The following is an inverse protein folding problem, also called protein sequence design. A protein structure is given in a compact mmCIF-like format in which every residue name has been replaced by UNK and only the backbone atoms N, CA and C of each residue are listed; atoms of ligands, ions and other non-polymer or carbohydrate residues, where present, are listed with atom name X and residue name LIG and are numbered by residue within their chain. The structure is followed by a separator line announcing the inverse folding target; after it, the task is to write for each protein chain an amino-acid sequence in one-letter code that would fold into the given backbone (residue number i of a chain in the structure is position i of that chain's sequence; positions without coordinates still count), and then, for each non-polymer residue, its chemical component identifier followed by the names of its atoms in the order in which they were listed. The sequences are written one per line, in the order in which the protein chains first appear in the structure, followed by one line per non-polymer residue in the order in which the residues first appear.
data_IF_029459893907
#
_entry.id   IF_029459893907
#
_cell.length_a   1.000
_cell.length_b   1.000
_cell.length_c   1.000
_cell.angle_alpha   90.00
_cell.angle_beta   90.00
_cell.angle_gamma   90.00
#
_symmetry.space_group_name_H-M   'P 1'
#
loop_
_entity.id
_entity.type
_entity.pdbx_description
1 polymer ?
#
# COMPACT_ATOMS: atom_id res chain seq x y z
N UNK A 1 -4.24 -20.12 17.53
CA UNK A 1 -3.93 -20.99 15.92
C UNK A 1 -3.16 -20.23 14.95
N UNK A 2 -3.01 -21.37 14.09
CA UNK A 2 -1.96 -21.28 13.30
C UNK A 2 -2.19 -22.22 11.92
N UNK A 3 -1.88 -21.33 11.06
CA UNK A 3 -2.24 -22.19 9.52
C UNK A 3 -0.58 -22.08 8.98
N UNK A 4 -0.26 -20.90 8.29
CA UNK A 4 1.04 -20.91 7.75
C UNK A 4 1.57 -19.77 8.40
N UNK A 5 1.23 -19.03 9.26
CA UNK A 5 1.59 -18.53 10.13
C UNK A 5 0.89 -18.21 11.05
N UNK A 6 0.65 -17.29 12.30
CA UNK A 6 -0.34 -17.12 13.56
C UNK A 6 -1.12 -16.32 13.02
N UNK A 7 -2.10 -16.84 13.39
CA UNK A 7 -3.50 -16.42 12.97
C UNK A 7 -4.19 -15.11 13.78
N UNK A 8 -4.55 -13.81 13.30
CA UNK A 8 -4.25 -12.68 13.70
C UNK A 8 -5.74 -11.80 13.48
N UNK A 9 -6.56 -10.97 14.44
CA UNK A 9 -7.61 -10.44 13.67
C UNK A 9 -6.62 -8.90 13.34
N UNK A 10 -7.93 -8.27 13.38
CA UNK A 10 -8.02 -6.69 13.04
C UNK A 10 -6.91 -6.13 13.65
N UNK A 11 -7.09 -6.40 15.03
CA UNK A 11 -6.41 -5.66 16.58
C UNK A 11 -4.85 -6.66 16.70
N UNK A 12 -4.60 -7.18 15.99
CA UNK A 12 -3.02 -8.00 15.88
C UNK A 12 -3.49 -9.31 16.95
N UNK A 13 -4.58 -9.58 17.69
CA UNK A 13 -4.89 -10.31 18.92
C UNK A 13 -4.64 -11.71 17.84
N UNK A 14 -3.86 -12.59 18.97
CA UNK A 14 -4.00 -14.02 18.63
C UNK A 14 -5.59 -14.72 19.21
N UNK A 15 -5.24 -15.90 18.88
CA UNK A 15 -6.35 -16.71 19.85
C UNK A 15 -6.37 -17.02 21.79
N UNK A 16 -5.02 -16.48 21.99
CA UNK A 16 -5.23 -16.35 23.21
C UNK A 16 -5.39 -15.10 23.72
N UNK A 17 -5.31 -14.89 24.69
CA UNK A 17 -6.07 -13.72 25.33
C UNK A 17 -4.47 -13.20 26.13
N UNK A 18 -4.08 -11.26 25.85
CA UNK A 18 -3.31 -11.26 25.90
C UNK A 18 -2.00 -11.31 25.24
N UNK A 19 -2.18 -11.79 24.31
CA UNK A 19 -0.89 -12.02 22.73
C UNK A 19 -1.39 -11.49 22.07
N UNK A 20 0.04 -11.20 21.29
CA UNK A 20 -0.35 -10.12 19.88
C UNK A 20 0.87 -11.27 18.83
N UNK A 21 0.49 -10.84 18.05
CA UNK A 21 1.73 -11.29 16.67
C UNK A 21 1.62 -10.19 15.68
N UNK A 22 2.75 -10.26 15.08
CA UNK A 22 2.93 -9.09 13.93
C UNK A 22 4.26 -9.96 13.01
N UNK A 23 4.43 -8.81 12.10
CA UNK A 23 5.87 -9.09 11.37
C UNK A 23 5.37 -10.95 10.23
N UNK A 24 6.89 -10.91 9.96
CA UNK A 24 6.68 -12.00 8.80
C UNK A 24 6.37 -13.70 9.07
N UNK A 25 5.81 -13.41 10.56
CA UNK A 25 5.43 -14.53 11.13
C UNK A 25 3.75 -14.70 11.64
N UNK A 26 3.11 -13.51 11.38
CA UNK A 26 1.68 -13.59 11.73
C UNK A 26 1.02 -13.06 10.16
N UNK A 27 -0.37 -14.05 9.78
CA UNK A 27 -0.70 -13.60 8.71
C UNK A 27 -1.65 -12.68 8.70
N UNK A 28 -1.03 -11.48 8.32
CA UNK A 28 -1.54 -10.26 8.37
C UNK A 28 -2.54 -9.55 7.38
N UNK A 29 -3.41 -8.63 7.70
CA UNK A 29 -4.67 -8.44 6.32
C UNK A 29 -4.27 -8.00 5.24
N UNK A 30 -4.21 -8.75 4.04
CA UNK A 30 -3.54 -8.16 2.64
C UNK A 30 -4.84 -6.84 2.15
N UNK A 31 -4.84 -5.92 1.89
CA UNK A 31 -6.06 -4.92 1.60
C UNK A 31 -6.01 -4.56 0.35
N UNK A 32 -4.83 -5.03 -0.76
CA UNK A 32 -5.64 -5.54 -1.81
C UNK A 32 -6.20 -6.66 -2.42
N UNK A 33 -5.80 -8.09 -1.92
CA UNK A 33 -6.55 -9.35 -2.06
C UNK A 33 -7.95 -9.42 -1.11
N UNK A 34 -7.93 -8.77 0.13
CA UNK A 34 -9.12 -8.88 0.66
C UNK A 34 -9.10 -9.93 1.54
N UNK A 35 -7.90 -10.36 2.02
CA UNK A 35 -7.52 -11.79 2.84
C UNK A 35 -6.42 -11.56 3.89
N UNK A 36 -6.35 -12.86 4.44
CA UNK A 36 -5.17 -12.65 5.54
C UNK A 36 -3.96 -14.02 5.23
N UNK A 37 -2.46 -13.56 4.73
CA UNK A 37 -1.45 -13.90 4.83
C UNK A 37 -0.41 -13.55 5.54
N UNK A 38 0.64 -14.27 5.11
CA UNK A 38 2.20 -13.62 5.48
C UNK A 38 2.68 -12.86 4.58
N UNK A 39 2.87 -11.83 5.19
CA UNK A 39 3.22 -10.04 4.16
C UNK A 39 4.55 -10.06 4.95
N UNK A 40 5.88 -11.34 4.53
CA UNK A 40 7.26 -10.96 5.28
C UNK A 40 7.84 -9.63 4.18
N UNK A 41 7.63 -8.73 4.76
CA UNK A 41 7.67 -6.68 3.85
C UNK A 41 7.64 -6.03 5.63
N UNK A 42 8.76 -5.51 5.25
CA UNK A 42 9.48 -4.15 6.70
C UNK A 42 8.02 -3.37 6.89
N UNK A 43 7.50 -2.81 5.81
CA UNK A 43 6.76 -1.84 6.45
C UNK A 43 4.93 -2.68 7.01
N UNK A 44 4.71 -3.90 6.78
CA UNK A 44 3.66 -4.25 7.40
C UNK A 44 4.62 -5.19 8.44
N UNK A 45 5.27 -5.02 8.86
CA UNK A 45 6.03 -5.30 10.40
C UNK A 45 6.01 -4.29 11.43
N UNK A 46 6.85 -3.16 10.90
CA UNK A 46 6.48 -1.84 11.17
C UNK A 46 5.30 -1.11 11.76
N UNK A 47 4.21 -1.46 10.45
CA UNK A 47 3.19 -0.85 10.99
C UNK A 47 2.52 -1.60 11.90
N UNK A 48 2.39 -3.09 11.50
CA UNK A 48 1.65 -4.29 12.46
C UNK A 48 2.49 -4.05 13.83
N UNK A 49 3.51 -3.83 14.28
CA UNK A 49 4.45 -4.08 15.47
C UNK A 49 3.90 -2.44 16.07
N UNK A 50 3.71 -1.18 15.83
CA UNK A 50 3.26 -0.15 16.02
C UNK A 50 1.69 -0.30 16.44
N UNK A 51 0.81 -0.92 15.78
CA UNK A 51 -0.71 -1.08 15.74
C UNK A 51 -0.57 -2.07 16.98
N UNK A 52 0.09 -3.19 17.11
CA UNK A 52 0.22 -3.81 18.19
C UNK A 52 0.15 -3.46 19.57
N UNK A 53 1.35 -2.78 19.50
CA UNK A 53 1.89 -1.96 20.74
C UNK A 53 0.74 -0.80 21.12
N UNK A 54 0.27 -0.22 20.29
CA UNK A 54 -0.82 0.71 20.40
C UNK A 54 -2.34 -0.14 21.13
N UNK A 55 -2.59 -1.31 20.92
CA UNK A 55 -3.61 -2.57 21.60
C UNK A 55 -3.12 -2.84 22.88
N UNK A 56 -1.87 -3.34 22.95
CA UNK A 56 -1.09 -3.58 24.20
C UNK A 56 -1.51 -2.44 25.42
N UNK A 57 -1.08 -1.42 24.83
CA UNK A 57 -1.55 -0.17 25.74
C UNK A 57 -2.72 0.59 25.98
N UNK A 58 -3.94 -0.76 25.54
CA UNK A 58 -5.42 -0.91 25.57
C UNK A 58 -6.13 0.56 24.73
N UNK A 59 -5.14 1.08 23.99
CA UNK A 59 -6.05 1.96 22.53
C UNK A 59 -6.93 0.57 21.92
N UNK A 60 -7.98 1.12 21.01
CA UNK A 60 -8.47 0.65 20.14
C UNK A 60 -8.00 0.65 18.75
N UNK A 61 -7.18 -0.09 18.45
CA UNK A 61 -6.53 0.50 17.03
C UNK A 61 -6.35 -0.71 15.87
N UNK A 62 -7.49 -0.55 15.06
CA UNK A 62 -7.70 -1.32 14.09
C UNK A 62 -6.32 -1.00 12.57
N UNK A 63 -5.33 -2.68 12.44
CA UNK A 63 -4.62 -2.70 11.40
C UNK A 63 -5.22 -2.62 10.00
N UNK A 64 -5.06 -1.16 9.40
CA UNK A 64 -5.16 -1.33 8.03
C UNK A 64 -4.89 -1.81 6.88
N UNK A 65 -3.75 -3.09 7.56
CA UNK A 65 -3.64 -3.77 6.56
C UNK A 65 -2.10 -3.62 5.44
N UNK A 66 -1.41 -4.55 4.95
CA UNK A 66 -0.17 -3.93 4.14
C UNK A 66 -0.53 -4.79 2.66
N UNK A 67 0.12 -4.93 1.68
CA UNK A 67 0.14 -5.83 0.39
C UNK A 67 1.64 -5.75 -0.12
N UNK A 68 2.01 -7.13 -0.73
CA UNK A 68 3.19 -6.88 -1.18
C UNK A 68 3.62 -5.81 -1.98
N UNK A 69 4.81 -5.54 -1.25
CA UNK A 69 5.41 -3.98 -1.82
C UNK A 69 7.09 -4.53 -1.87
N UNK A 70 7.73 -3.87 -2.95
CA UNK A 70 9.40 -3.64 -2.39
C UNK A 70 9.95 -2.37 -3.13
N UNK A 71 10.65 -1.82 -2.63
CA UNK A 71 11.47 -0.66 -2.53
C UNK A 71 13.22 -0.75 -2.81
N UNK A 72 13.68 -0.89 -3.97
CA UNK A 72 15.15 -1.16 -4.00
C UNK A 72 15.91 0.07 -4.86
N UNK A 73 17.32 -0.03 -4.40
CA UNK A 73 18.00 0.92 -5.43
C UNK A 73 19.18 -0.51 -5.86
N UNK A 74 19.17 -1.02 -7.36
CA UNK A 74 20.09 -1.71 -7.42
C UNK A 74 20.96 -1.37 -8.80
N UNK A 75 22.68 -0.99 -7.61
CA UNK A 75 23.29 -0.40 -8.88
C UNK A 75 23.05 1.45 -9.35
N UNK A 76 22.48 2.05 -8.32
CA UNK A 76 22.30 3.24 -8.37
C UNK A 76 20.78 2.90 -9.80
N UNK A 77 20.22 1.72 -9.84
CA UNK A 77 19.00 1.94 -11.10
C UNK A 77 17.82 1.57 -9.83
N UNK A 78 16.52 2.87 -9.43
CA UNK A 78 15.95 2.47 -8.74
C UNK A 78 14.83 1.74 -9.13
N UNK A 79 13.97 1.09 -8.70
CA UNK A 79 12.78 0.31 -8.64
C UNK A 79 11.98 0.25 -7.07
N UNK A 80 10.63 0.39 -7.64
CA UNK A 80 9.34 0.35 -6.55
C UNK A 80 8.51 -0.21 -7.42
N UNK A 81 8.30 -1.63 -6.81
CA UNK A 81 7.07 -2.79 -7.34
C UNK A 81 6.21 -2.90 -5.90
N UNK A 82 4.72 -2.71 -6.35
CA UNK A 82 3.68 -3.41 -5.59
C UNK A 82 2.36 -3.86 -5.94
N UNK A 83 1.65 -4.99 -5.26
CA UNK A 83 0.87 -5.61 -5.86
C UNK A 83 0.81 -6.47 -6.74
N UNK A 84 -0.17 -6.44 -7.52
CA UNK A 84 0.05 -7.45 -8.97
C UNK A 84 0.82 -7.52 -10.12
N UNK A 85 2.03 -7.25 -9.71
CA UNK A 85 3.16 -6.64 -11.20
C UNK A 85 3.47 -7.78 -12.43
N UNK A 86 2.78 -8.76 -11.79
CA UNK A 86 3.27 -10.11 -12.85
C UNK A 86 2.33 -10.17 -14.11
N UNK A 87 1.10 -9.69 -13.59
CA UNK A 87 0.03 -9.68 -14.57
C UNK A 87 0.27 -9.27 -16.22
N UNK A 88 0.41 -10.02 -17.18
CA UNK A 88 0.50 -8.93 -18.64
C UNK A 88 -0.66 -8.77 -19.22
N UNK A 89 -1.66 -10.34 -19.34
CA UNK A 89 -2.66 -10.06 -20.49
C UNK A 89 -3.45 -10.94 -19.85
N UNK A 90 -4.07 -10.75 -18.78
CA UNK A 90 -5.10 -12.02 -17.92
C UNK A 90 -6.51 -10.83 -17.91
N UNK A 91 -7.57 -11.76 -18.67
CA UNK A 91 -8.88 -11.64 -18.56
C UNK A 91 -9.98 -10.60 -17.15
N UNK A 92 -10.15 -9.67 -17.41
CA UNK A 92 -10.59 -8.71 -16.47
C UNK A 92 -9.20 -7.27 -15.94
N UNK A 93 -8.06 -7.60 -16.49
CA UNK A 93 -7.01 -6.88 -16.02
C UNK A 93 -6.84 -5.70 -17.39
N UNK A 94 -6.57 -4.45 -16.91
CA UNK A 94 -5.99 -3.51 -18.16
C UNK A 94 -4.53 -3.30 -17.35
N UNK A 95 -3.56 -3.70 -18.21
CA UNK A 95 -2.09 -3.12 -17.93
C UNK A 95 -1.76 -2.46 -18.68
N UNK A 96 -1.38 -0.96 -18.15
CA UNK A 96 -0.74 -0.40 -19.00
C UNK A 96 1.05 -0.07 -18.99
N UNK A 97 1.59 0.13 -19.83
CA UNK A 97 3.07 0.49 -20.00
C UNK A 97 3.25 1.68 -20.89
N UNK A 98 4.49 2.09 -20.05
CA UNK A 98 5.19 3.22 -20.84
C UNK A 98 6.92 3.17 -20.84
N UNK A 99 7.92 2.91 -21.70
CA UNK A 99 8.85 3.06 -21.59
C UNK A 99 9.48 4.32 -22.32
N UNK A 100 10.43 5.11 -21.79
CA UNK A 100 11.01 5.61 -21.99
C UNK A 100 12.24 6.88 -21.79
N UNK A 101 13.57 6.40 -22.27
CA UNK A 101 15.14 6.05 -22.53
C UNK A 101 15.18 5.08 -20.99
N UNK A 102 15.61 5.16 -20.00
CA UNK A 102 15.85 4.19 -18.95
C UNK A 102 14.65 4.33 -17.87
N UNK A 103 13.90 4.92 -18.19
CA UNK A 103 12.55 5.10 -17.36
C UNK A 103 11.60 3.74 -17.82
N UNK A 104 11.21 2.74 -16.82
CA UNK A 104 9.77 1.70 -17.14
C UNK A 104 8.53 1.86 -15.98
N UNK A 105 7.66 2.44 -16.70
CA UNK A 105 6.47 2.53 -15.82
C UNK A 105 5.37 1.24 -16.32
N UNK A 106 4.80 0.34 -15.19
CA UNK A 106 3.94 -0.30 -15.45
C UNK A 106 2.36 0.05 -14.42
N UNK A 107 1.10 0.25 -15.13
CA UNK A 107 0.47 -0.06 -14.13
C UNK A 107 -0.40 -0.75 -14.51
N UNK A 108 -1.26 -1.66 -13.64
CA UNK A 108 -2.31 -2.74 -13.61
C UNK A 108 -3.86 -2.44 -12.90
N UNK A 109 -4.51 -2.20 -13.85
CA UNK A 109 -6.03 -1.63 -13.26
C UNK A 109 -6.75 -3.17 -13.48
N UNK A 110 -7.59 -3.17 -12.45
CA UNK A 110 -9.05 -3.93 -12.42
C UNK A 110 -10.37 -3.23 -11.90
N UNK A 111 -11.05 -2.99 -12.97
CA UNK A 111 -13.08 -2.02 -12.21
C UNK A 111 -11.99 -0.59 -11.99
N UNK A 112 -11.14 -0.27 -13.07
CA UNK A 112 -10.34 1.24 -13.03
C UNK A 112 -9.85 1.58 -11.59
N UNK A 113 -9.45 0.28 -10.78
CA UNK A 113 -8.89 0.62 -9.63
C UNK A 113 -7.29 0.13 -9.68
N UNK A 114 -6.55 0.67 -9.35
CA UNK A 114 -4.65 0.13 -9.11
C UNK A 114 -4.87 -1.11 -8.44
N UNK A 115 -4.13 -2.31 -8.92
CA UNK A 115 -4.01 -3.00 -8.27
C UNK A 115 -2.85 -3.83 -8.41
N UNK A 116 -1.96 -3.25 -9.16
CA UNK A 116 -0.28 -3.42 -9.53
C UNK A 116 0.57 -2.08 -10.27
N UNK A 117 1.43 -2.21 -9.60
CA UNK A 117 2.78 -0.82 -9.88
C UNK A 117 3.84 -1.29 -10.01
N UNK A 118 4.76 -0.91 -11.23
CA UNK A 118 5.91 -1.25 -11.18
C UNK A 118 6.44 0.13 -11.91
N UNK A 119 7.80 0.68 -11.16
CA UNK A 119 8.53 1.54 -11.88
C UNK A 119 10.02 1.84 -11.52
N UNK A 120 10.79 1.59 -12.30
CA UNK A 120 12.33 1.48 -12.52
C UNK A 120 12.48 2.91 -13.63
N UNK A 121 13.95 3.16 -12.64
CA UNK A 121 14.84 4.75 -13.37
C UNK A 121 14.66 5.58 -13.00
N UNK A 122 13.20 6.20 -12.65
CA UNK A 122 12.59 7.47 -12.09
C UNK A 122 11.53 6.75 -11.49
N UNK A 123 11.56 6.81 -10.01
CA UNK A 123 10.20 6.40 -8.92
C UNK A 123 9.69 7.25 -8.42
N UNK A 124 10.25 8.57 -8.86
CA UNK A 124 9.08 9.78 -7.99
C UNK A 124 7.62 9.87 -8.17
N UNK A 125 7.14 9.37 -7.08
CA UNK A 125 5.45 10.15 -6.92
C UNK A 125 4.99 8.58 -7.27
N UNK A 126 5.80 7.43 -6.87
CA UNK A 126 5.36 6.26 -6.78
C UNK A 126 4.47 5.75 -5.83
N UNK A 127 4.43 6.46 -4.76
CA UNK A 127 3.97 6.69 -3.49
C UNK A 127 2.61 7.27 -3.72
N UNK A 128 2.27 8.03 -4.72
CA UNK A 128 1.38 8.38 -4.80
C UNK A 128 0.27 7.51 -5.56
N UNK A 129 0.73 6.84 -6.36
CA UNK A 129 0.07 5.70 -7.25
C UNK A 129 -0.28 4.93 -5.84
N UNK A 130 0.82 3.94 -5.06
CA UNK A 130 0.49 3.57 -3.79
C UNK A 130 -0.86 3.82 -2.80
N UNK A 131 -0.61 4.98 -2.61
CA UNK A 131 -1.73 5.81 -2.11
C UNK A 131 -3.38 5.18 -3.06
N UNK A 132 -3.35 5.89 -4.22
CA UNK A 132 -4.69 5.34 -4.50
C UNK A 132 -5.08 4.03 -4.46
N UNK A 133 -3.91 3.57 -5.01
CA UNK A 133 -4.15 1.82 -4.90
C UNK A 133 -4.90 1.11 -3.11
N UNK A 134 -3.92 2.03 -2.34
CA UNK A 134 -4.16 1.33 -0.79
C UNK A 134 -5.53 1.81 -0.81
N UNK A 135 -6.36 3.01 -0.96
CA UNK A 135 -7.51 3.42 -0.93
C UNK A 135 -8.35 3.08 -2.03
N UNK A 136 -8.00 2.50 -3.06
CA UNK A 136 -9.24 1.67 -3.75
C UNK A 136 -9.50 2.79 -5.04
N UNK A 137 -8.78 3.84 -5.11
CA UNK A 137 -9.75 4.78 -5.80
C UNK A 137 -9.90 4.32 -7.25
N UNK A 138 -11.25 4.90 -8.07
CA UNK A 138 -11.87 5.32 -9.04
C UNK A 138 -11.03 6.00 -9.44
N UNK A 139 -9.61 5.40 -10.52
CA UNK A 139 -9.25 6.53 -11.68
C UNK A 139 -9.73 6.59 -13.21
N UNK A 140 -10.78 6.16 -13.06
CA UNK A 140 -11.56 6.41 -14.84
C UNK A 140 -10.96 7.36 -15.04
N UNK A 141 -11.02 8.16 -14.55
CA UNK A 141 -11.59 10.30 -15.12
C UNK A 141 -10.24 10.29 -15.24
N UNK A 142 -9.09 10.04 -14.87
CA UNK A 142 -7.87 10.44 -14.92
C UNK A 142 -6.68 9.07 -15.50
N UNK A 143 -7.08 8.25 -15.78
CA UNK A 143 -6.50 6.78 -16.08
C UNK A 143 -5.26 6.68 -16.97
N UNK A 144 -5.66 7.75 -18.23
CA UNK A 144 -4.66 7.68 -19.20
C UNK A 144 -3.63 9.03 -18.41
N UNK A 145 -3.60 9.82 -17.50
CA UNK A 145 -2.52 10.26 -17.16
C UNK A 145 -1.53 9.45 -16.13
N UNK A 146 -2.03 8.64 -15.85
CA UNK A 146 -0.88 7.45 -14.70
C UNK A 146 -0.01 6.95 -15.12
N UNK A 147 0.16 7.04 -16.39
CA UNK A 147 1.81 6.67 -16.90
C UNK A 147 2.33 7.53 -17.32
N UNK A 148 2.02 9.01 -17.09
CA UNK A 148 2.71 9.81 -17.45
C UNK A 148 4.27 10.31 -16.34
N UNK A 149 5.24 10.29 -17.01
CA UNK A 149 6.05 10.75 -16.22
C UNK A 149 5.92 12.38 -15.02
N UNK A 150 5.26 12.94 -16.06
CA UNK A 150 4.67 13.72 -14.82
C UNK A 150 3.52 13.69 -13.97
N UNK A 151 2.47 12.70 -13.65
CA UNK A 151 1.57 12.43 -13.45
C UNK A 151 1.76 12.73 -11.40
N UNK A 152 0.91 13.75 -10.84
CA UNK A 152 0.98 13.62 -9.97
C UNK A 152 -0.42 14.33 -9.14
N UNK A 153 -0.36 14.79 -8.08
CA UNK A 153 -1.54 15.68 -7.19
C UNK A 153 -2.27 16.23 -8.37
N UNK A 154 -1.56 17.17 -9.13
CA UNK A 154 -1.97 18.11 -10.30
C UNK A 154 -3.04 17.26 -11.01
N UNK A 155 -2.29 15.79 -11.10
CA UNK A 155 -3.41 15.55 -12.51
C UNK A 155 -4.81 14.80 -12.01
N UNK A 156 -5.02 15.14 -10.37
CA UNK A 156 -6.44 14.50 -10.33
C UNK A 156 -7.38 15.68 -10.52
N UNK A 157 -8.33 14.99 -10.70
CA UNK A 157 -10.03 16.03 -9.93
C UNK A 157 -9.67 16.86 -8.89
N UNK A 158 -9.98 18.20 -9.04
CA UNK A 158 -9.85 19.06 -7.59
C UNK A 158 -10.64 18.56 -6.44
N UNK A 159 -11.65 17.73 -6.87
CA UNK A 159 -12.35 17.32 -5.77
C UNK A 159 -11.78 16.48 -4.79
N UNK A 160 -11.17 15.29 -5.33
CA UNK A 160 -10.09 14.62 -5.16
C UNK A 160 -8.84 14.78 -4.58
N UNK A 161 -8.20 15.46 -4.86
CA UNK A 161 -6.90 16.38 -4.85
C UNK A 161 -7.21 17.16 -3.28
N UNK A 162 -8.22 17.82 -3.58
CA UNK A 162 -8.74 18.28 -1.93
C UNK A 162 -8.97 17.38 -0.53
N UNK A 163 -9.58 16.48 -1.15
CA UNK A 163 -10.27 15.38 -0.11
C UNK A 163 -8.85 14.63 0.63
N UNK A 164 -8.06 14.71 -0.64
CA UNK A 164 -6.70 13.95 -0.45
C UNK A 164 -5.24 14.82 0.41
N UNK A 165 -5.64 15.85 0.36
CA UNK A 165 -4.70 16.88 0.78
C UNK A 165 -5.30 16.88 2.55
N UNK A 166 -6.47 17.08 2.93
CA UNK A 166 -7.08 17.58 4.29
C UNK A 166 -6.86 15.48 4.49
N UNK A 167 -6.49 14.50 4.17
CA UNK A 167 -6.65 13.28 4.93
C UNK A 167 -4.80 13.34 5.03
N UNK A 168 -3.93 14.01 4.62
CA UNK A 168 -2.54 14.30 5.07
C UNK A 168 -2.38 15.30 6.38
N UNK A 169 -3.00 16.18 6.71
CA UNK A 169 -3.15 17.56 7.22
C UNK A 169 -3.37 16.27 8.64
N UNK A 170 -4.75 16.06 8.36
CA UNK A 170 -5.26 14.93 9.39
C UNK A 170 -3.96 14.09 9.94
N UNK A 171 -3.63 13.15 9.22
CA UNK A 171 -2.67 12.11 9.68
C UNK A 171 -1.55 13.00 10.24
N UNK A 172 -1.15 13.72 9.92
CA UNK A 172 0.16 14.35 10.47
C UNK A 172 -0.78 14.78 11.87
N UNK A 173 -1.33 15.81 12.24
CA UNK A 173 -1.65 16.06 13.10
C UNK A 173 -2.17 14.61 14.52
N UNK A 174 -2.14 13.97 14.15
CA UNK A 174 -2.87 12.47 15.14
C UNK A 174 -0.97 11.89 15.16
N UNK A 175 -0.23 12.01 14.26
CA UNK A 175 1.27 11.83 14.60
C UNK A 175 1.80 12.58 15.68
N UNK A 176 1.64 13.82 15.40
CA UNK A 176 2.04 14.86 16.59
C UNK A 176 1.43 14.74 18.25
N UNK A 177 -0.29 14.40 18.07
CA UNK A 177 -0.97 14.28 19.22
C UNK A 177 -0.42 12.92 19.95
N UNK A 178 0.01 11.85 18.96
CA UNK A 178 0.50 10.80 19.85
C UNK A 178 2.10 10.92 20.61
N UNK A 179 2.89 11.38 19.82
CA UNK A 179 4.07 11.95 20.23
C UNK A 179 4.14 12.74 21.43
N UNK A 180 3.21 13.34 21.43
CA UNK A 180 3.22 14.06 22.68
C UNK A 180 2.58 13.62 24.37
N UNK A 181 1.82 12.27 24.03
CA UNK A 181 1.24 11.43 25.07
C UNK A 181 2.61 10.33 25.60
#
# INVERSE_FOLDING_TARGET
AINRGILIDRNLKTSHAGVYACGDMAEGYDFLLKINRLLPIWPAAYIGGRTAGFNMAGQNTEYDGATVMNALNYFSFPLVAAGLVNLEKEEGYEVMTSLKSSMYRKIVLKDNRIVGLLYTGVVDRAGIVYGLMKDGIDVSAFKGELISPSFGMASMPEALRKERMKLIVNSHEKEKALQRA
#
